data_IF_786490400890
#
_entry.id   IF_786490400890
#
_cell.length_a   1.000
_cell.length_b   1.000
_cell.length_c   1.000
_cell.angle_alpha   90.00
_cell.angle_beta   90.00
_cell.angle_gamma   90.00
#
_symmetry.space_group_name_H-M   'P 1'
#
loop_
_entity.id
_entity.type
_entity.pdbx_description
1 polymer ?
#
# COMPACT_ATOMS: atom_id res chain seq x y z
N UNK A 1 9.54 17.98 -13.22
CA UNK A 1 7.52 18.67 -13.75
C UNK A 1 7.39 18.12 -12.36
N UNK A 2 6.44 19.46 -11.26
CA UNK A 2 5.83 19.76 -10.15
C UNK A 2 4.49 19.24 -10.29
N UNK A 3 3.98 18.59 -11.36
CA UNK A 3 2.43 18.05 -11.79
C UNK A 3 1.80 17.46 -10.67
N UNK A 4 1.62 17.55 -9.74
CA UNK A 4 0.65 17.31 -8.67
C UNK A 4 -1.02 17.31 -9.50
N UNK A 5 -0.83 15.83 -9.66
CA UNK A 5 -2.79 15.70 -10.56
C UNK A 5 -3.72 16.22 -9.27
N UNK A 6 -3.77 15.23 -8.63
CA UNK A 6 -4.69 15.37 -7.18
C UNK A 6 -4.10 15.20 -6.16
N UNK A 7 -4.60 15.63 -5.24
CA UNK A 7 -4.74 15.56 -3.75
C UNK A 7 -5.76 15.69 -2.62
N UNK A 8 -6.00 14.91 -1.63
CA UNK A 8 -7.07 14.47 -1.00
C UNK A 8 -6.62 14.72 0.33
N UNK A 9 -7.36 15.37 1.32
CA UNK A 9 -7.15 15.07 2.94
C UNK A 9 -8.14 13.66 3.15
N UNK A 10 -8.02 12.54 3.93
CA UNK A 10 -8.99 11.11 4.21
C UNK A 10 -9.12 11.69 5.33
N UNK A 11 -10.47 12.00 6.22
CA UNK A 11 -10.74 12.04 7.66
C UNK A 11 -11.80 11.40 8.29
N UNK A 12 -12.38 11.05 9.37
CA UNK A 12 -13.65 10.47 9.42
C UNK A 12 -13.32 8.99 10.62
N UNK A 13 -14.01 8.15 10.44
CA UNK A 13 -13.46 6.83 11.11
C UNK A 13 -12.13 5.77 10.08
N UNK A 14 -11.99 5.40 11.25
CA UNK A 14 -10.38 4.53 10.49
C UNK A 14 -10.87 3.79 9.45
N UNK A 15 -12.11 2.69 10.09
CA UNK A 15 -12.45 1.92 8.62
C UNK A 15 -12.61 2.63 7.31
N UNK A 16 -13.37 3.74 7.11
CA UNK A 16 -13.63 4.71 6.23
C UNK A 16 -12.03 4.77 5.88
N UNK A 17 -11.22 5.50 6.84
CA UNK A 17 -10.25 6.46 5.80
C UNK A 17 -9.65 5.09 5.27
N UNK A 18 -9.82 3.56 5.76
CA UNK A 18 -8.84 2.75 4.86
C UNK A 18 -9.24 2.49 3.48
N UNK A 19 -10.55 2.17 3.37
CA UNK A 19 -11.30 2.30 2.44
C UNK A 19 -11.26 3.09 1.38
N UNK A 20 -11.82 4.56 2.24
CA UNK A 20 -11.23 5.71 1.04
C UNK A 20 -10.00 5.69 0.55
N UNK A 21 -8.73 5.58 1.64
CA UNK A 21 -7.19 5.07 0.85
C UNK A 21 -7.10 4.55 -0.41
N UNK A 22 -7.63 3.53 -0.37
CA UNK A 22 -7.56 2.33 -0.99
C UNK A 22 -8.65 2.80 -2.57
N UNK A 23 -9.90 3.37 -2.25
CA UNK A 23 -10.40 4.00 -3.60
C UNK A 23 -9.82 4.92 -4.32
N UNK A 24 -9.22 5.59 -3.16
CA UNK A 24 -8.02 6.34 -4.23
C UNK A 24 -7.09 5.96 -4.94
N UNK A 25 -6.27 5.39 -4.37
CA UNK A 25 -5.17 4.52 -5.57
C UNK A 25 -6.26 3.67 -6.39
N UNK A 26 -7.21 2.79 -6.60
CA UNK A 26 -7.76 2.34 -7.18
C UNK A 26 -8.31 3.39 -8.27
N UNK A 27 -9.11 4.39 -7.87
CA UNK A 27 -9.31 5.54 -8.53
C UNK A 27 -8.66 6.50 -9.68
N UNK A 28 -7.30 6.20 -9.04
CA UNK A 28 -6.20 7.09 -10.20
C UNK A 28 -5.07 6.15 -10.32
N UNK A 29 -4.90 4.94 -10.32
CA UNK A 29 -3.73 4.03 -11.21
C UNK A 29 -4.49 3.97 -12.73
N UNK A 30 -3.68 3.56 -13.15
CA UNK A 30 -3.41 3.34 -14.61
C UNK A 30 -4.46 2.37 -14.96
N UNK A 31 -5.03 2.01 -15.59
CA UNK A 31 -5.48 0.31 -15.74
C UNK A 31 -5.44 0.27 -17.77
N UNK A 32 -4.21 0.63 -18.35
CA UNK A 32 -4.15 -0.02 -19.53
C UNK A 32 -5.16 -1.20 -19.96
N UNK A 33 -5.43 -1.70 -20.99
CA UNK A 33 -6.15 -3.23 -21.20
C UNK A 33 -5.68 -3.12 -22.53
N UNK A 34 -5.32 -4.65 -23.12
CA UNK A 34 -5.01 -5.48 -24.19
C UNK A 34 -6.11 -5.84 -24.72
N UNK A 35 -6.26 -5.84 -26.32
CA UNK A 35 -7.53 -6.72 -26.48
C UNK A 35 -6.75 -7.88 -27.94
N UNK A 36 -6.50 -8.88 -27.66
CA UNK A 36 -5.78 -9.91 -28.82
C UNK A 36 -7.06 -10.71 -28.77
N UNK A 37 -7.79 -10.94 -27.99
CA UNK A 37 -9.30 -11.72 -28.25
C UNK A 37 -10.07 -11.54 -27.15
N UNK A 38 -10.14 -10.76 -26.45
CA UNK A 38 -10.73 -10.25 -25.15
C UNK A 38 -10.12 -9.05 -24.53
N UNK A 39 -10.52 -8.72 -23.62
CA UNK A 39 -10.23 -7.13 -22.80
C UNK A 39 -9.80 -8.16 -21.41
N UNK A 40 -8.57 -7.43 -21.48
CA UNK A 40 -7.40 -7.95 -20.47
C UNK A 40 -6.74 -6.66 -19.44
N UNK A 41 -7.34 -6.35 -18.31
CA UNK A 41 -6.82 -4.59 -17.45
C UNK A 41 -5.16 -5.08 -17.16
N UNK A 42 -4.41 -4.35 -17.07
CA UNK A 42 -3.14 -4.39 -16.56
C UNK A 42 -2.80 -3.22 -15.74
N UNK A 43 -3.49 -3.67 -14.15
CA UNK A 43 -3.36 -2.04 -13.78
C UNK A 43 -2.11 -2.27 -13.24
N UNK A 44 -1.99 -1.09 -12.62
CA UNK A 44 -0.27 -0.73 -12.13
C UNK A 44 0.03 -1.44 -10.78
N UNK A 45 -1.45 -1.77 -9.96
CA UNK A 45 -0.93 -2.28 -8.70
C UNK A 45 -1.95 -3.28 -8.18
N UNK A 46 -1.72 -4.21 -7.56
CA UNK A 46 -2.73 -4.87 -6.90
C UNK A 46 -3.13 -4.87 -6.13
N UNK A 47 -4.24 -4.35 -5.77
CA UNK A 47 -4.81 -3.81 -5.18
C UNK A 47 -5.34 -4.18 -3.94
N UNK A 48 -4.89 -5.71 -3.96
CA UNK A 48 -4.81 -6.28 -2.37
C UNK A 48 -3.89 -6.19 -1.41
N UNK A 49 -2.60 -5.65 -2.20
CA UNK A 49 -1.38 -5.73 -1.57
C UNK A 49 -0.85 -4.07 -1.15
N UNK A 50 -2.29 -3.01 -1.93
CA UNK A 50 -1.90 -1.79 -1.67
C UNK A 50 -3.17 -1.64 -0.27
N UNK A 51 -4.04 -2.19 -0.17
CA UNK A 51 -5.28 -1.88 1.14
C UNK A 51 -4.55 -2.84 2.04
N UNK A 52 -3.96 -4.18 2.21
CA UNK A 52 -2.96 -4.65 2.88
C UNK A 52 -2.02 -3.60 3.73
N UNK A 53 -0.82 -2.72 2.78
CA UNK A 53 -0.26 -1.53 2.93
C UNK A 53 -0.70 -0.86 3.85
N UNK A 54 -2.04 -0.29 3.41
CA UNK A 54 -2.75 0.70 4.08
C UNK A 54 -3.22 0.13 5.51
N UNK A 55 -3.96 -0.91 5.75
CA UNK A 55 -3.89 -1.32 6.51
C UNK A 55 -2.78 -1.48 7.77
N UNK A 56 -1.52 -1.93 6.97
CA UNK A 56 -0.48 -1.86 7.96
C UNK A 56 0.06 -0.78 8.59
N UNK A 57 0.60 0.51 7.35
CA UNK A 57 0.38 1.45 7.67
C UNK A 57 -0.36 2.59 9.07
N UNK A 58 -1.94 1.91 9.15
CA UNK A 58 -3.23 2.49 9.73
C UNK A 58 -2.47 1.73 11.12
N UNK A 59 -2.64 0.22 11.24
CA UNK A 59 -2.21 -0.46 12.52
C UNK A 59 -1.08 -0.27 13.44
N UNK A 60 -0.02 0.04 12.53
CA UNK A 60 1.64 0.38 12.98
C UNK A 60 1.75 1.41 13.24
N UNK A 61 1.31 2.36 12.91
CA UNK A 61 1.42 4.00 13.08
C UNK A 61 2.04 4.01 14.68
N UNK A 62 2.62 5.57 14.79
CA UNK A 62 2.57 5.99 15.89
C UNK A 62 1.73 6.68 16.45
N UNK A 63 1.16 6.90 17.03
CA UNK A 63 -0.07 7.84 17.64
C UNK A 63 0.32 8.87 18.45
N UNK A 64 1.60 8.71 19.35
CA UNK A 64 1.63 9.87 20.00
C UNK A 64 2.53 10.99 18.95
N UNK A 65 2.88 10.86 18.07
CA UNK A 65 3.54 11.94 17.03
C UNK A 65 2.58 12.92 16.85
N UNK A 66 1.76 14.08 17.36
CA UNK A 66 0.96 15.00 17.11
C UNK A 66 1.07 15.29 15.54
N UNK A 67 0.43 15.84 15.16
CA UNK A 67 0.36 16.46 13.51
C UNK A 67 1.05 15.84 12.59
N UNK A 68 1.59 14.21 13.27
CA UNK A 68 1.91 13.64 11.80
C UNK A 68 0.52 12.90 11.13
N UNK A 69 0.81 12.46 9.82
CA UNK A 69 -0.21 11.90 8.97
C UNK A 69 0.64 10.80 8.25
N UNK A 70 -0.89 9.62 7.82
CA UNK A 70 0.18 8.56 7.01
C UNK A 70 0.17 9.69 5.52
N UNK A 71 1.24 9.33 4.98
CA UNK A 71 1.22 10.14 3.62
C UNK A 71 1.32 9.18 2.45
N UNK A 72 0.75 8.80 1.53
CA UNK A 72 0.54 8.27 0.16
C UNK A 72 0.18 8.92 -0.99
N UNK A 73 1.81 8.62 -1.86
CA UNK A 73 1.56 9.12 -3.17
C UNK A 73 1.95 8.43 -4.09
N UNK A 74 1.45 8.61 -5.19
CA UNK A 74 1.57 8.31 -6.42
C UNK A 74 2.00 8.55 -7.42
N UNK A 75 3.18 8.02 -8.12
CA UNK A 75 3.99 8.62 -9.17
C UNK A 75 3.72 7.38 -10.26
N UNK A 76 3.88 8.09 -11.61
CA UNK A 76 3.89 7.43 -12.73
C UNK A 76 4.66 5.71 -12.51
N UNK A 77 5.48 5.85 -11.86
CA UNK A 77 6.77 4.49 -11.69
C UNK A 77 6.42 4.09 -10.28
N UNK A 78 5.47 3.97 -9.47
CA UNK A 78 5.67 3.61 -7.89
C UNK A 78 4.22 4.64 -7.61
N UNK A 79 4.56 3.80 -6.36
CA UNK A 79 3.54 4.57 -5.04
C UNK A 79 4.33 4.30 -3.92
N UNK A 80 4.75 5.47 -3.47
CA UNK A 80 4.95 5.33 -1.75
C UNK A 80 4.49 5.40 -1.29
N UNK A 81 4.36 5.11 0.24
CA UNK A 81 3.68 5.02 1.54
C UNK A 81 4.18 5.06 2.90
N UNK A 82 4.35 6.50 3.50
CA UNK A 82 4.89 6.77 4.52
C UNK A 82 3.65 7.01 6.23
N UNK A 83 4.50 5.80 7.13
CA UNK A 83 3.71 5.98 7.88
C UNK A 83 4.35 6.19 9.07
N UNK A 84 4.00 7.09 10.09
CA UNK A 84 4.87 7.67 11.64
C UNK A 84 5.20 6.74 12.04
N UNK A 85 6.36 6.65 12.87
CA UNK A 85 7.27 6.00 13.97
C UNK A 85 8.26 4.96 13.11
N UNK A 86 9.47 5.14 13.84
CA UNK A 86 10.58 3.88 13.08
C UNK A 86 9.84 2.54 13.50
N UNK A 87 10.57 1.39 13.02
CA UNK A 87 10.62 0.07 13.69
C UNK A 87 10.89 0.22 15.04
N UNK A 88 10.28 -0.62 15.97
CA UNK A 88 11.23 -0.79 16.87
C UNK A 88 12.37 -1.49 17.22
N UNK A 89 13.36 -1.15 18.23
CA UNK A 89 14.76 -1.23 17.81
C UNK A 89 15.27 -3.34 17.72
N UNK A 90 14.06 -3.70 18.22
CA UNK A 90 14.26 -5.15 18.05
C UNK A 90 13.36 -5.40 16.73
N UNK A 91 13.40 -4.66 16.03
CA UNK A 91 12.97 -5.05 14.36
C UNK A 91 14.18 -4.31 13.73
N UNK A 92 13.94 -5.37 12.17
CA UNK A 92 14.60 -4.63 10.61
C UNK A 92 13.90 -4.55 9.70
N UNK A 93 14.45 -4.16 8.46
CA UNK A 93 13.28 -4.37 7.49
C UNK A 93 13.35 -5.68 7.08
N UNK A 94 14.82 -6.00 7.35
CA UNK A 94 15.05 -7.37 7.02
C UNK A 94 14.02 -8.93 7.50
N UNK A 95 13.83 -8.62 8.96
CA UNK A 95 13.36 -9.56 10.02
C UNK A 95 11.67 -9.47 10.36
N UNK A 96 10.89 -8.11 9.88
CA UNK A 96 9.92 -7.32 10.10
C UNK A 96 8.87 -8.36 9.04
N UNK A 97 8.97 -8.87 8.00
CA UNK A 97 8.10 -9.88 7.19
C UNK A 97 7.93 -11.06 8.13
N UNK A 98 8.82 -11.70 9.56
CA UNK A 98 8.82 -12.66 10.37
C UNK A 98 8.33 -12.58 11.53
N UNK A 99 8.53 -11.33 11.82
CA UNK A 99 7.68 -10.85 13.25
C UNK A 99 6.56 -10.16 13.05
N UNK A 100 5.72 -10.12 14.24
CA UNK A 100 4.83 -9.49 14.90
C UNK A 100 4.70 -8.53 15.77
N UNK A 101 4.89 -7.58 15.40
CA UNK A 101 4.71 -6.23 16.62
C UNK A 101 3.72 -5.58 16.35
N UNK A 102 3.34 -4.89 17.56
CA UNK A 102 2.02 -4.01 17.24
C UNK A 102 1.98 -3.18 18.19
N UNK A 103 2.05 -1.99 18.25
CA UNK A 103 2.35 -0.67 18.75
C UNK A 103 0.79 -0.51 19.83
N UNK A 104 -0.25 -0.63 18.94
CA UNK A 104 -1.60 -0.25 19.61
C UNK A 104 -2.37 -1.89 19.57
N UNK A 105 -2.51 -2.46 20.36
CA UNK A 105 -3.06 -3.90 20.66
C UNK A 105 -5.02 -3.50 20.25
N UNK A 106 -5.41 -2.62 20.62
CA UNK A 106 -6.72 -2.25 20.88
C UNK A 106 -6.94 -2.23 19.44
N UNK A 107 -6.25 -1.13 18.29
CA UNK A 107 -6.39 -0.58 17.20
C UNK A 107 -6.28 -1.79 16.46
N UNK A 108 -5.40 -3.21 16.42
CA UNK A 108 -5.21 -4.58 15.75
C UNK A 108 -6.17 -5.09 16.02
N UNK A 109 -7.12 -5.34 17.61
CA UNK A 109 -8.29 -6.38 17.60
C UNK A 109 -9.27 -5.78 17.09
N UNK A 110 -9.33 -4.36 16.80
CA UNK A 110 -10.69 -3.64 16.51
C UNK A 110 -10.62 -3.98 14.64
N UNK A 111 -9.21 -3.43 13.96
CA UNK A 111 -9.35 -3.82 12.87
C UNK A 111 -9.33 -5.90 12.20
N UNK A 112 -9.10 -6.47 12.93
CA UNK A 112 -8.75 -8.08 13.24
C UNK A 112 -10.46 -8.26 12.95
N UNK A 113 -11.35 -7.85 13.87
CA UNK A 113 -13.34 -7.92 13.81
C UNK A 113 -13.95 -7.67 12.57
N UNK A 114 -13.18 -5.99 12.51
CA UNK A 114 -14.23 -5.45 11.28
C UNK A 114 -13.63 -5.82 9.64
N UNK A 115 -14.92 -5.64 9.23
CA UNK A 115 -14.99 -5.96 7.56
C UNK A 115 -14.82 -5.38 7.03
N UNK A 116 -14.12 -4.73 5.75
CA UNK A 116 -13.75 -3.96 4.80
C UNK A 116 -15.03 -3.98 4.06
N UNK A 117 -15.81 -2.64 3.66
CA UNK A 117 -16.74 -2.45 3.02
C UNK A 117 -16.56 -2.92 1.42
N UNK A 118 -14.90 -2.63 1.43
CA UNK A 118 -14.54 -3.01 -0.14
C UNK A 118 -14.37 -4.46 -0.88
N UNK A 119 -14.07 -4.99 0.71
CA UNK A 119 -12.97 -6.38 0.09
C UNK A 119 -14.68 -7.35 0.72
N UNK A 120 -15.29 -6.98 2.04
CA UNK A 120 -15.97 -7.84 2.53
C UNK A 120 -15.08 -8.39 3.53
N UNK A 121 -13.51 -8.88 3.47
CA UNK A 121 -13.06 -9.75 4.50
C UNK A 121 -12.51 -8.70 5.53
N UNK A 122 -11.98 -9.11 6.83
CA UNK A 122 -11.40 -8.91 7.80
C UNK A 122 -10.05 -7.42 7.36
N UNK A 123 -10.33 -6.25 7.83
CA UNK A 123 -9.06 -5.68 7.70
C UNK A 123 -7.78 -6.07 7.85
N UNK A 124 -7.36 -6.53 9.03
CA UNK A 124 -6.19 -7.33 9.12
C UNK A 124 -6.42 -8.86 9.59
N UNK A 125 -5.28 -9.48 8.94
CA UNK A 125 -5.22 -10.96 9.09
C UNK A 125 -4.21 -11.75 10.20
N UNK A 126 -4.98 -12.25 11.54
CA UNK A 126 -4.10 -12.20 12.66
C UNK A 126 -2.99 -13.09 12.38
N UNK A 127 -2.59 -13.23 10.95
CA UNK A 127 -1.15 -14.44 10.96
C UNK A 127 -0.13 -13.86 10.89
N UNK A 128 0.32 -12.98 10.96
CA UNK A 128 1.68 -12.10 10.59
C UNK A 128 2.21 -12.13 9.01
N UNK A 129 0.75 -12.29 8.17
CA UNK A 129 1.22 -12.24 6.81
C UNK A 129 1.19 -10.94 6.18
N UNK A 130 0.84 -10.08 6.33
CA UNK A 130 0.75 -9.14 5.88
C UNK A 130 1.59 -8.24 5.11
N UNK A 131 3.11 -7.90 5.35
CA UNK A 131 4.01 -7.84 4.69
C UNK A 131 4.32 -8.63 4.03
N UNK A 132 4.39 -10.30 4.03
CA UNK A 132 4.98 -11.19 2.75
C UNK A 132 3.71 -10.85 2.02
N UNK A 133 2.48 -11.04 1.80
CA UNK A 133 1.47 -10.92 1.12
C UNK A 133 1.58 -9.66 0.45
N UNK A 134 2.22 -8.47 1.05
CA UNK A 134 2.41 -7.13 0.46
C UNK A 134 3.79 -7.28 -1.03
N UNK A 135 5.20 -7.97 -0.35
CA UNK A 135 5.93 -7.95 -1.02
C UNK A 135 5.24 -8.92 -2.19
N UNK A 136 5.01 -10.31 -2.10
CA UNK A 136 5.01 -11.20 -2.39
C UNK A 136 3.80 -10.87 -3.80
N UNK A 137 2.55 -10.60 -3.63
CA UNK A 137 1.31 -10.21 -4.60
C UNK A 137 2.33 -9.06 -5.43
N UNK A 138 2.72 -7.62 -5.17
CA UNK A 138 3.43 -6.54 -5.43
C UNK A 138 4.75 -7.29 -7.00
N UNK A 139 5.17 -7.63 -6.15
CA UNK A 139 6.34 -8.80 -6.69
C UNK A 139 5.97 -9.50 -7.98
N UNK A 140 5.11 -10.08 -7.97
CA UNK A 140 3.99 -10.97 -8.89
C UNK A 140 3.70 -10.10 -9.79
N UNK A 141 3.36 -9.42 -9.34
CA UNK A 141 1.98 -8.29 -10.45
C UNK A 141 3.62 -7.65 -10.91
N UNK A 142 3.82 -6.81 -10.60
CA UNK A 142 4.82 -5.64 -11.27
C UNK A 142 6.16 -6.46 -11.70
N UNK A 143 6.56 -7.65 -11.55
CA UNK A 143 7.81 -8.32 -11.45
C UNK A 143 8.86 -7.26 -10.76
N UNK A 144 8.64 -6.41 -9.71
CA UNK A 144 9.33 -5.82 -9.02
C UNK A 144 9.35 -5.62 -7.54
N UNK A 145 9.94 -6.55 -6.94
CA UNK A 145 10.15 -6.40 -4.98
C UNK A 145 9.87 -5.17 -4.84
N UNK A 146 8.73 -4.85 -3.63
CA UNK A 146 8.90 -3.46 -3.09
C UNK A 146 9.93 -3.17 -2.06
N UNK A 147 10.37 -2.48 -1.75
CA UNK A 147 10.96 -1.38 -0.53
C UNK A 147 10.67 -1.34 0.72
N UNK A 148 10.63 -1.51 1.78
CA UNK A 148 10.82 -0.69 2.96
C UNK A 148 12.21 -0.29 3.24
N UNK A 149 11.54 1.10 3.74
CA UNK A 149 13.47 1.85 4.38
C UNK A 149 12.68 2.84 5.43
N UNK A 150 13.74 3.16 5.73
CA UNK A 150 13.77 4.14 6.98
C UNK A 150 13.59 5.41 6.40
N UNK A 151 13.29 6.44 6.87
CA UNK A 151 13.02 8.18 6.56
C UNK A 151 12.47 8.74 7.80
N UNK A 152 14.19 9.24 8.08
CA UNK A 152 14.34 9.89 9.55
C UNK A 152 12.72 9.06 10.12
N UNK A 153 11.95 9.75 11.11
CA UNK A 153 11.33 9.05 11.93
C UNK A 153 10.45 8.16 11.61
N UNK A 154 10.30 7.88 10.33
CA UNK A 154 9.11 7.36 9.23
C UNK A 154 9.18 5.99 9.00
N UNK A 155 8.69 4.96 8.96
CA UNK A 155 8.55 4.02 7.70
C UNK A 155 8.19 4.42 6.53
N UNK A 156 8.94 4.12 5.84
CA UNK A 156 8.54 4.19 3.60
C UNK A 156 8.47 3.07 3.11
N UNK A 157 7.23 2.66 2.49
CA UNK A 157 7.25 1.57 1.52
C UNK A 157 6.93 1.76 0.05
N UNK A 158 7.76 1.56 -0.58
CA UNK A 158 7.80 1.96 -1.94
C UNK A 158 7.29 0.61 -2.85
N UNK A 159 6.14 0.47 -3.77
CA UNK A 159 5.34 -0.21 -4.74
C UNK A 159 5.47 -0.42 -6.00
N UNK A 160 6.21 -0.85 -6.44
CA UNK A 160 6.38 -0.36 -7.36
C UNK A 160 5.48 -0.88 -8.52
N UNK A 161 5.02 0.50 -9.59
CA UNK A 161 3.85 -0.16 -10.85
C UNK A 161 4.22 -1.30 -11.71
N UNK A 162 3.16 -1.77 -12.17
CA UNK A 162 3.51 -2.77 -13.42
C UNK A 162 3.61 -2.13 -14.61
N UNK A 163 4.31 -2.56 -15.45
CA UNK A 163 4.85 -1.95 -16.57
C UNK A 163 4.19 -2.01 -17.74
N UNK A 164 4.01 -0.55 -18.05
CA UNK A 164 2.58 -0.65 -19.40
C UNK A 164 2.79 -1.41 -20.26
N UNK A 165 1.91 -2.81 -20.77
CA UNK A 165 1.96 -3.89 -21.58
C UNK A 165 2.10 -2.64 -23.32
N UNK A 166 2.04 -1.08 -23.69
CA UNK A 166 2.70 -0.84 -24.35
C UNK A 166 4.32 0.20 -24.77
N UNK A 167 4.53 -0.41 -23.54
CA UNK A 167 5.97 0.67 -23.40
C UNK A 167 7.04 0.22 -23.94
N UNK A 168 6.75 -0.95 -24.88
CA UNK A 168 8.14 -1.44 -25.89
C UNK A 168 7.64 -1.58 -27.31
N UNK A 169 6.96 -1.01 -27.98
CA UNK A 169 6.51 -0.68 -29.27
C UNK A 169 6.38 0.07 -30.13
N UNK A 170 7.31 1.14 -29.58
CA UNK A 170 7.95 2.51 -29.77
C UNK A 170 8.83 2.25 -30.88
N UNK A 171 9.65 1.00 -31.14
CA UNK A 171 10.78 1.11 -31.85
C UNK A 171 10.74 0.26 -32.57
N UNK A 172 9.22 0.20 -33.82
CA UNK A 172 9.07 -0.22 -35.07
C UNK A 172 8.42 -0.06 -35.81
N UNK A 173 8.83 1.30 -36.73
CA UNK A 173 7.71 1.75 -37.79
C UNK A 173 9.10 2.64 -38.51
#
# INVERSE_FOLDING_TARGET
>A
SDDLVHSELIEGRVDAQIDDATAFVDRFMLKPARKPAGREDHPQYDIGAVHEAIVNAVAHRDYSIAGSKIRLFLFSDRLDLYSPGRLPNTLTIETMPFRVFTRNQLLVSFLSRMKSRRTGRAFLESRGEGVRKILGASEAHSGRRPVYAHFGEELRLTIWAKPSPHEGREGHA
#
